data_IF_686705118587
#
_entry.id   IF_686705118587
#
_cell.length_a   1.000
_cell.length_b   1.000
_cell.length_c   1.000
_cell.angle_alpha   90.00
_cell.angle_beta   90.00
_cell.angle_gamma   90.00
#
_symmetry.space_group_name_H-M   'P 1'
#
loop_
_entity.id
_entity.type
_entity.pdbx_description
1 polymer ?
#
# COMPACT_ATOMS: atom_id res chain seq x y z
N UNK A 1 -71.63 19.38 82.64
CA UNK A 1 -72.35 18.87 81.22
C UNK A 1 -72.03 17.59 81.00
N UNK A 2 -72.81 16.44 81.30
CA UNK A 2 -72.26 15.41 80.70
C UNK A 2 -72.66 15.01 79.66
N UNK A 3 -72.03 13.86 79.10
CA UNK A 3 -72.15 13.32 77.65
C UNK A 3 -70.82 12.36 77.87
N UNK A 4 -70.68 10.56 77.91
CA UNK A 4 -69.97 10.02 78.11
C UNK A 4 -70.58 9.20 76.76
N UNK A 5 -69.79 8.99 75.65
CA UNK A 5 -70.23 7.42 74.99
C UNK A 5 -68.73 6.34 75.48
N UNK A 6 -69.14 5.89 75.52
CA UNK A 6 -67.67 4.44 75.94
C UNK A 6 -67.74 3.53 74.56
N UNK A 7 -67.12 3.03 74.36
CA UNK A 7 -66.21 1.55 74.50
C UNK A 7 -65.66 1.20 73.32
N UNK A 8 -64.70 0.31 73.97
CA UNK A 8 -63.96 -0.81 73.26
C UNK A 8 -63.24 -1.38 74.78
N UNK A 9 -63.11 -2.08 75.36
CA UNK A 9 -62.39 -3.65 76.23
C UNK A 9 -62.70 -5.40 74.92
N UNK A 10 -61.53 -5.26 74.20
CA UNK A 10 -61.46 -6.70 74.19
C UNK A 10 -59.98 -6.84 73.44
N UNK A 11 -59.02 -8.03 74.52
CA UNK A 11 -58.02 -8.02 74.58
C UNK A 11 -57.88 -9.19 73.43
N UNK A 12 -56.33 -9.44 73.55
CA UNK A 12 -55.89 -11.04 73.08
C UNK A 12 -55.09 -10.97 71.47
N UNK A 13 -53.43 -10.84 71.58
CA UNK A 13 -52.63 -11.87 71.19
C UNK A 13 -51.43 -11.41 70.96
N UNK A 14 -50.26 -12.01 71.89
CA UNK A 14 -49.15 -12.60 71.89
C UNK A 14 -48.07 -12.50 70.48
N UNK A 15 -47.30 -11.46 70.86
CA UNK A 15 -45.67 -11.81 69.99
C UNK A 15 -45.20 -11.82 68.67
N UNK A 16 -44.21 -10.61 68.97
CA UNK A 16 -43.25 -10.64 67.54
C UNK A 16 -42.63 -11.40 66.61
N UNK A 17 -42.20 -11.40 65.86
CA UNK A 17 -41.05 -10.64 65.73
C UNK A 17 -40.00 -9.48 64.54
N UNK A 18 -39.45 -8.45 65.11
CA UNK A 18 -39.39 -7.39 63.81
C UNK A 18 -37.89 -7.62 63.64
N UNK A 19 -37.17 -9.00 63.32
CA UNK A 19 -36.21 -9.73 62.65
C UNK A 19 -35.79 -9.37 60.64
N UNK A 20 -37.32 -9.07 60.50
CA UNK A 20 -37.57 -9.15 58.93
C UNK A 20 -37.27 -7.66 57.87
N UNK A 21 -37.15 -6.72 58.61
CA UNK A 21 -37.00 -5.18 58.33
C UNK A 21 -35.82 -5.03 58.47
N UNK A 22 -34.80 -5.21 59.06
CA UNK A 22 -33.68 -4.80 58.91
C UNK A 22 -32.55 -5.50 57.69
N UNK A 23 -32.58 -6.75 57.77
CA UNK A 23 -32.04 -7.80 56.66
C UNK A 23 -32.79 -7.34 54.60
N UNK A 24 -34.31 -6.65 55.07
CA UNK A 24 -34.29 -6.34 53.52
C UNK A 24 -33.85 -4.88 52.81
N UNK A 25 -33.77 -4.17 54.43
CA UNK A 25 -32.96 -2.40 54.13
C UNK A 25 -31.46 -3.04 53.91
N UNK A 26 -30.65 -3.84 54.81
CA UNK A 26 -29.00 -4.18 54.45
C UNK A 26 -28.72 -4.72 52.64
N UNK A 27 -29.94 -5.51 52.32
CA UNK A 27 -29.64 -5.94 51.05
C UNK A 27 -29.70 -5.57 49.84
N UNK A 28 -30.24 -4.57 49.97
CA UNK A 28 -31.04 -3.07 49.04
C UNK A 28 -30.00 -1.78 49.58
N UNK A 29 -29.43 -1.78 50.96
CA UNK A 29 -28.14 -0.84 50.45
C UNK A 29 -26.97 -1.39 50.14
N UNK A 30 -26.68 -3.08 49.83
CA UNK A 30 -25.51 -3.49 49.63
C UNK A 30 -25.80 -3.68 48.24
N UNK A 31 -26.71 -3.35 47.18
CA UNK A 31 -27.10 -3.60 45.65
C UNK A 31 -26.89 -2.46 45.33
N UNK A 32 -27.10 -1.25 46.24
CA UNK A 32 -26.54 0.07 45.69
C UNK A 32 -25.61 0.56 45.23
N UNK A 33 -24.13 0.16 46.51
CA UNK A 33 -22.81 0.30 46.38
C UNK A 33 -22.32 -0.99 45.19
N UNK A 34 -22.54 -1.87 44.66
CA UNK A 34 -22.04 -2.63 43.92
C UNK A 34 -22.39 -1.99 42.67
N UNK A 35 -23.09 -1.31 42.10
CA UNK A 35 -23.57 -0.98 40.75
C UNK A 35 -23.02 0.50 40.20
N UNK A 36 -22.00 0.81 40.09
CA UNK A 36 -21.62 1.67 38.65
C UNK A 36 -20.15 2.21 39.39
N UNK A 37 -19.24 0.89 38.33
CA UNK A 37 -17.99 0.94 37.85
C UNK A 37 -17.92 0.37 36.73
N UNK A 38 -18.93 0.62 35.57
CA UNK A 38 -19.23 0.55 34.06
C UNK A 38 -17.34 0.58 33.53
N UNK A 39 -16.41 0.11 33.00
CA UNK A 39 -15.43 0.54 32.48
C UNK A 39 -15.48 1.00 31.37
N UNK A 40 -15.75 2.60 31.32
CA UNK A 40 -15.97 3.31 29.64
C UNK A 40 -14.70 2.52 29.28
N UNK A 41 -14.91 1.69 28.11
CA UNK A 41 -14.06 1.35 27.06
C UNK A 41 -14.08 2.78 26.43
N UNK A 42 -12.54 3.45 26.57
CA UNK A 42 -12.48 4.39 25.90
C UNK A 42 -11.66 3.89 24.92
N UNK A 43 -12.57 3.57 23.01
CA UNK A 43 -12.03 3.42 22.62
C UNK A 43 -11.25 4.50 21.75
N UNK A 44 -9.62 4.56 21.70
CA UNK A 44 -8.58 5.60 21.06
C UNK A 44 -8.61 5.02 19.82
N UNK A 45 -9.79 5.74 19.03
CA UNK A 45 -9.87 6.28 17.76
C UNK A 45 -8.67 7.38 17.80
N UNK A 46 -7.58 6.77 16.67
CA UNK A 46 -6.27 7.54 16.85
C UNK A 46 -6.99 8.46 16.06
N UNK A 47 -5.85 10.01 16.31
CA UNK A 47 -6.25 10.99 15.19
C UNK A 47 -6.32 10.69 13.49
N UNK A 48 -5.33 9.68 13.36
CA UNK A 48 -4.96 9.42 12.06
C UNK A 48 -5.84 7.88 11.65
N UNK A 49 -7.15 7.62 12.21
CA UNK A 49 -8.13 6.50 12.16
C UNK A 49 -9.30 7.48 12.00
N UNK A 50 -9.23 8.94 12.07
CA UNK A 50 -10.62 9.54 11.20
C UNK A 50 -10.12 10.92 10.74
N UNK A 51 -9.16 10.81 10.18
CA UNK A 51 -8.87 12.12 9.35
C UNK A 51 -8.03 12.00 7.88
N UNK A 52 -8.96 12.35 6.59
CA UNK A 52 -8.56 11.73 5.61
C UNK A 52 -7.67 13.64 5.42
N UNK A 53 -6.31 13.36 5.42
CA UNK A 53 -5.31 14.59 5.03
C UNK A 53 -6.28 15.16 3.77
N UNK A 54 -7.24 16.07 3.34
CA UNK A 54 -6.83 16.79 2.13
C UNK A 54 -5.89 17.64 1.21
N UNK A 55 -6.04 17.61 0.12
CA UNK A 55 -4.39 17.86 -0.73
C UNK A 55 -3.04 17.66 -0.31
N UNK A 56 -4.02 15.93 -0.30
CA UNK A 56 -2.49 14.99 -0.48
C UNK A 56 -2.50 14.28 -2.00
N UNK A 57 -1.42 14.98 -3.18
CA UNK A 57 -1.40 14.45 -4.28
C UNK A 57 -0.23 13.56 -4.19
N UNK A 58 -0.56 12.07 -5.20
CA UNK A 58 0.59 11.85 -5.37
C UNK A 58 1.09 12.01 -6.72
N UNK A 59 2.65 11.96 -6.28
CA UNK A 59 3.53 12.46 -7.15
C UNK A 59 3.71 11.54 -8.60
N UNK A 60 3.53 11.99 -9.79
CA UNK A 60 4.02 10.88 -10.67
C UNK A 60 5.35 11.15 -11.48
N UNK A 61 6.36 10.20 -11.10
CA UNK A 61 7.10 9.97 -11.54
C UNK A 61 7.60 9.43 -12.88
N UNK A 62 8.49 9.91 -13.62
CA UNK A 62 8.94 8.87 -14.95
C UNK A 62 10.98 8.95 -14.91
N UNK A 63 11.24 7.91 -15.56
CA UNK A 63 12.44 7.90 -16.15
C UNK A 63 12.84 7.21 -17.41
N UNK A 64 13.84 7.44 -18.12
CA UNK A 64 14.26 6.81 -19.13
C UNK A 64 15.55 6.37 -18.81
N UNK A 65 15.13 4.62 -19.37
CA UNK A 65 15.99 3.39 -18.53
C UNK A 65 16.96 2.60 -19.83
N UNK A 66 17.06 1.71 -19.25
CA UNK A 66 17.98 0.42 -20.27
C UNK A 66 17.56 -0.48 -19.72
N UNK A 67 16.91 -1.66 -20.52
CA UNK A 67 16.80 -3.14 -19.88
C UNK A 67 17.74 -4.25 -20.24
N UNK A 68 18.62 -4.54 -19.86
CA UNK A 68 20.02 -5.46 -20.63
C UNK A 68 19.65 -6.49 -20.31
N UNK A 69 20.39 -8.01 -21.09
CA UNK A 69 20.36 -9.65 -20.46
C UNK A 69 18.74 -9.90 -21.25
N UNK A 70 18.35 -8.87 -22.23
CA UNK A 70 17.26 -9.61 -23.12
C UNK A 70 17.87 -10.82 -24.42
N UNK A 71 17.11 -12.08 -24.51
CA UNK A 71 17.42 -13.10 -25.04
C UNK A 71 17.37 -12.78 -26.86
N UNK A 72 17.28 -11.70 -27.38
CA UNK A 72 17.61 -10.99 -28.45
C UNK A 72 16.04 -10.39 -29.06
N UNK A 73 15.21 -10.35 -27.45
CA UNK A 73 13.79 -9.85 -27.06
C UNK A 73 14.41 -8.32 -27.25
N UNK A 74 15.23 -7.90 -27.72
CA UNK A 74 15.54 -6.41 -27.64
C UNK A 74 14.98 -5.57 -28.65
N UNK A 75 15.66 -4.09 -28.42
CA UNK A 75 15.46 -3.35 -29.59
C UNK A 75 16.41 -3.75 -31.17
N UNK A 76 15.92 -3.68 -32.52
CA UNK A 76 16.59 -4.04 -33.35
C UNK A 76 17.45 -3.10 -34.05
N UNK A 77 18.82 -2.97 -34.26
CA UNK A 77 19.49 -2.14 -34.65
C UNK A 77 19.14 -0.98 -35.94
N UNK A 78 18.38 -1.31 -36.90
CA UNK A 78 17.68 -0.71 -37.78
C UNK A 78 16.85 -0.06 -37.49
N UNK A 79 15.57 -0.11 -36.41
CA UNK A 79 14.65 1.37 -36.11
C UNK A 79 14.59 1.70 -34.46
N UNK A 80 16.04 1.44 -33.79
CA UNK A 80 15.50 1.90 -32.86
C UNK A 80 17.14 3.00 -32.53
N UNK A 81 17.38 4.05 -32.91
CA UNK A 81 18.43 5.00 -32.91
C UNK A 81 18.58 5.35 -31.22
N UNK A 82 17.56 5.51 -30.73
CA UNK A 82 17.72 5.79 -29.26
C UNK A 82 18.00 5.06 -28.10
N UNK A 83 18.17 3.43 -28.70
CA UNK A 83 18.45 2.40 -27.98
C UNK A 83 19.63 2.41 -28.00
N UNK A 84 20.15 2.68 -29.07
CA UNK A 84 21.93 2.98 -29.62
C UNK A 84 22.87 4.08 -28.56
N UNK A 85 21.96 5.11 -29.13
CA UNK A 85 22.47 6.13 -28.68
C UNK A 85 22.70 6.50 -26.78
N UNK A 86 21.73 6.14 -26.42
CA UNK A 86 21.39 5.76 -24.57
C UNK A 86 22.85 5.05 -24.31
N UNK A 87 22.90 3.75 -25.22
CA UNK A 87 23.88 3.11 -24.75
C UNK A 87 25.14 3.30 -24.79
N UNK A 88 25.55 3.78 -25.84
CA UNK A 88 26.70 4.24 -26.35
C UNK A 88 27.01 5.74 -24.69
N UNK A 89 26.01 6.71 -24.77
CA UNK A 89 26.45 7.72 -23.53
C UNK A 89 26.50 7.30 -22.17
N UNK A 90 25.59 5.91 -21.80
CA UNK A 90 26.03 5.08 -20.88
C UNK A 90 27.23 4.07 -20.58
N UNK A 91 27.76 3.85 -21.79
CA UNK A 91 29.34 3.46 -21.97
C UNK A 91 30.38 4.24 -22.17
N UNK A 92 30.36 5.49 -22.39
CA UNK A 92 31.37 6.67 -22.46
C UNK A 92 31.32 7.48 -20.73
N UNK A 93 29.90 7.26 -20.41
CA UNK A 93 30.29 7.74 -18.74
C UNK A 93 30.99 7.03 -17.84
N UNK A 94 30.42 5.76 -18.72
CA UNK A 94 31.40 4.72 -17.47
C UNK A 94 33.06 4.06 -17.98
N UNK A 95 33.77 5.39 -19.07
CA UNK A 95 35.12 5.50 -19.43
C UNK A 95 35.14 4.06 -20.40
N UNK A 96 33.90 3.61 -20.93
CA UNK A 96 34.19 2.84 -22.12
C UNK A 96 34.13 3.44 -23.37
N UNK A 97 35.09 2.87 -25.10
CA UNK A 97 34.80 4.03 -25.47
C UNK A 97 34.69 2.82 -26.72
N UNK A 98 33.50 3.21 -27.42
CA UNK A 98 32.51 2.72 -28.29
C UNK A 98 32.54 2.99 -29.91
N UNK A 99 33.30 3.84 -30.08
CA UNK A 99 33.87 4.27 -31.23
C UNK A 99 34.16 3.01 -32.52
N UNK A 100 32.75 3.06 -33.48
CA UNK A 100 32.95 2.13 -34.05
C UNK A 100 32.76 0.83 -34.56
N UNK A 101 32.03 0.51 -32.86
CA UNK A 101 31.95 -0.60 -32.95
C UNK A 101 30.30 -1.11 -33.44
N UNK A 102 30.26 -2.14 -34.13
CA UNK A 102 28.50 -2.30 -34.31
C UNK A 102 27.79 -2.76 -32.84
N UNK A 103 26.69 -2.17 -31.59
CA UNK A 103 26.56 -2.45 -30.62
C UNK A 103 25.27 -3.99 -31.13
N UNK A 104 25.21 -4.45 -30.30
CA UNK A 104 24.05 -5.42 -30.48
C UNK A 104 23.01 -5.27 -29.41
N UNK A 105 22.33 -4.43 -29.97
CA UNK A 105 21.00 -3.85 -29.57
C UNK A 105 19.89 -4.63 -29.38
N UNK A 106 19.56 -6.23 -30.16
CA UNK A 106 18.63 -7.16 -29.47
C UNK A 106 18.93 -7.55 -28.44
N UNK A 107 19.70 -7.46 -27.39
CA UNK A 107 19.83 -8.01 -25.83
C UNK A 107 19.35 -6.59 -24.90
N UNK A 108 19.03 -5.21 -25.41
CA UNK A 108 19.29 -4.46 -24.81
C UNK A 108 17.48 -3.35 -25.05
N UNK A 109 17.00 -3.24 -24.22
CA UNK A 109 15.75 -2.49 -24.35
C UNK A 109 15.65 -1.09 -23.74
N UNK A 110 15.59 -0.15 -24.62
CA UNK A 110 15.41 1.31 -24.32
C UNK A 110 13.85 1.39 -23.69
N UNK A 111 13.42 1.78 -22.42
CA UNK A 111 12.52 1.60 -21.66
C UNK A 111 12.03 3.10 -21.27
N UNK A 112 10.81 2.93 -20.88
CA UNK A 112 10.28 4.61 -19.77
C UNK A 112 9.18 3.50 -18.77
N UNK A 113 10.32 4.40 -17.55
CA UNK A 113 9.75 3.44 -16.61
C UNK A 113 9.02 4.78 -15.55
N UNK A 114 7.73 4.25 -15.11
CA UNK A 114 6.68 5.24 -14.34
C UNK A 114 6.79 4.48 -13.31
N UNK A 115 6.66 5.74 -12.07
CA UNK A 115 5.91 5.14 -10.78
C UNK A 115 5.22 6.33 -10.37
N UNK A 116 4.48 5.98 -9.25
CA UNK A 116 3.82 6.70 -8.47
C UNK A 116 4.13 6.81 -7.23
N UNK A 117 4.60 7.72 -6.52
CA UNK A 117 5.21 8.30 -5.44
C UNK A 117 4.18 8.44 -4.60
N UNK A 118 3.98 8.20 -3.47
CA UNK A 118 2.89 8.29 -2.56
C UNK A 118 3.56 9.24 -1.62
N UNK A 119 2.39 10.45 -1.45
CA UNK A 119 2.55 11.16 -0.34
C UNK A 119 2.97 10.79 0.73
N UNK A 120 4.32 11.34 1.70
CA UNK A 120 4.69 11.52 3.02
C UNK A 120 5.64 10.50 2.93
N UNK A 121 6.04 9.87 1.46
CA UNK A 121 7.26 8.48 1.75
C UNK A 121 8.14 9.00 2.17
N UNK A 122 9.04 8.02 2.76
CA UNK A 122 9.89 8.31 3.73
C UNK A 122 11.17 7.68 3.06
N UNK A 123 12.17 8.43 3.36
CA UNK A 123 13.56 7.91 2.32
C UNK A 123 14.32 6.74 2.94
N UNK A 124 14.78 6.08 1.64
CA UNK A 124 14.21 4.59 1.60
C UNK A 124 13.52 3.86 1.99
N UNK A 125 12.39 4.34 1.76
CA UNK A 125 11.24 3.25 0.78
C UNK A 125 10.68 2.97 -0.13
N UNK A 126 10.80 1.77 -0.50
CA UNK A 126 10.08 1.05 -1.51
C UNK A 126 8.99 1.51 -2.06
N UNK A 127 9.23 1.62 -3.63
CA UNK A 127 8.11 2.33 -4.49
C UNK A 127 7.74 1.13 -5.65
N UNK A 128 6.62 0.63 -6.06
CA UNK A 128 6.56 -0.35 -7.21
C UNK A 128 6.91 1.02 -8.50
N UNK A 129 7.08 0.37 -9.78
CA UNK A 129 7.60 1.02 -11.08
C UNK A 129 6.36 -0.09 -11.77
N UNK A 130 6.79 0.82 -13.03
CA UNK A 130 5.90 0.26 -13.96
C UNK A 130 7.35 0.38 -15.37
N UNK A 131 7.58 -0.21 -16.31
CA UNK A 131 8.62 -0.77 -16.93
C UNK A 131 7.84 -0.87 -18.57
N UNK A 132 8.01 -0.16 -19.33
CA UNK A 132 7.55 -0.87 -20.87
C UNK A 132 8.54 -0.25 -21.96
N UNK A 133 8.57 -0.98 -22.77
CA UNK A 133 9.52 -0.80 -24.15
C UNK A 133 9.14 0.79 -24.50
N UNK A 134 10.06 1.74 -25.18
CA UNK A 134 10.14 2.37 -26.03
C UNK A 134 10.32 2.29 -27.36
N UNK A 135 10.47 0.94 -28.13
CA UNK A 135 11.44 0.64 -28.98
C UNK A 135 10.44 -0.60 -29.69
N UNK A 136 11.12 -1.42 -30.04
CA UNK A 136 10.89 -2.50 -31.13
C UNK A 136 11.15 -3.35 -30.39
N UNK A 137 11.73 -3.79 -29.01
CA UNK A 137 11.45 -4.81 -28.37
C UNK A 137 10.14 -6.02 -27.83
N UNK A 138 10.52 -7.35 -28.34
CA UNK A 138 9.27 -7.57 -28.40
C UNK A 138 8.75 -8.86 -27.13
N UNK A 139 9.88 -8.86 -26.34
CA UNK A 139 9.61 -9.03 -24.68
C UNK A 139 10.60 -8.56 -23.55
N UNK A 140 10.51 -8.07 -22.72
CA UNK A 140 11.15 -7.44 -21.58
C UNK A 140 11.72 -8.98 -20.54
N UNK A 141 10.93 -10.23 -20.84
CA UNK A 141 11.12 -11.11 -20.29
C UNK A 141 12.83 -11.43 -19.73
N UNK A 142 13.19 -11.73 -18.32
CA UNK A 142 14.62 -11.90 -18.07
C UNK A 142 15.22 -10.90 -18.18
N UNK A 143 14.83 -9.68 -18.55
CA UNK A 143 15.85 -8.31 -18.58
C UNK A 143 16.43 -7.93 -17.02
N UNK A 144 17.28 -7.54 -17.07
CA UNK A 144 17.64 -6.34 -15.99
C UNK A 144 17.60 -5.02 -15.93
N UNK A 145 16.60 -4.03 -15.22
CA UNK A 145 16.61 -2.74 -15.63
C UNK A 145 17.92 -2.42 -14.71
N UNK A 146 18.72 -1.70 -15.66
CA UNK A 146 19.74 -0.62 -15.36
C UNK A 146 19.06 0.68 -14.13
N UNK A 147 20.49 1.44 -13.43
CA UNK A 147 19.75 1.99 -12.70
C UNK A 147 19.35 3.08 -13.19
N UNK A 148 18.17 3.35 -13.17
CA UNK A 148 17.26 4.75 -13.52
C UNK A 148 17.20 5.58 -12.76
N UNK A 149 17.11 7.28 -13.18
CA UNK A 149 16.82 7.68 -11.71
C UNK A 149 15.27 8.49 -12.21
N UNK A 150 14.58 8.57 -11.20
CA UNK A 150 12.77 8.61 -12.09
C UNK A 150 12.42 10.12 -11.29
N UNK A 151 12.27 11.19 -12.19
CA UNK A 151 12.18 12.32 -12.17
C UNK A 151 10.63 12.97 -11.76
N UNK A 152 10.69 13.84 -11.00
CA UNK A 152 8.86 14.62 -11.03
C UNK A 152 8.73 15.69 -12.26
N UNK A 153 7.68 16.13 -12.00
CA UNK A 153 7.21 17.02 -13.34
C UNK A 153 7.95 18.25 -12.88
N UNK A 154 8.52 18.56 -12.04
CA UNK A 154 9.14 19.59 -11.48
C UNK A 154 10.88 19.73 -12.09
N UNK A 155 10.97 18.46 -12.21
CA UNK A 155 12.33 17.93 -12.93
C UNK A 155 13.34 17.63 -12.11
N UNK A 156 13.04 17.35 -10.34
CA UNK A 156 13.78 17.14 -9.79
C UNK A 156 13.71 15.11 -9.65
N UNK A 157 15.09 14.56 -9.21
CA UNK A 157 15.11 12.92 -9.08
C UNK A 157 14.48 13.00 -7.40
N UNK A 158 13.24 12.46 -7.18
CA UNK A 158 12.69 11.48 -5.95
C UNK A 158 13.25 10.28 -5.60
N UNK A 159 13.27 9.29 -6.77
CA UNK A 159 13.32 7.71 -6.68
C UNK A 159 14.64 7.41 -7.74
N UNK A 160 14.87 6.21 -7.60
CA UNK A 160 16.16 5.04 -8.14
C UNK A 160 14.97 4.23 -8.70
N UNK A 161 15.14 3.91 -9.70
CA UNK A 161 14.40 2.40 -10.17
C UNK A 161 15.93 1.39 -10.47
N UNK A 162 15.71 0.33 -10.27
CA UNK A 162 16.53 -1.10 -10.85
C UNK A 162 16.69 -2.10 -10.26
N UNK A 163 16.53 -3.22 -11.13
CA UNK A 163 16.60 -4.62 -10.64
C UNK A 163 15.62 -5.50 -11.69
N UNK A 164 15.79 -6.66 -11.84
CA UNK A 164 14.90 -7.56 -12.70
C UNK A 164 13.33 -7.12 -12.76
N UNK A 165 13.46 -7.32 -14.08
CA UNK A 165 11.97 -6.67 -14.82
C UNK A 165 10.92 -8.49 -15.01
N UNK A 166 9.79 -8.57 -13.94
CA UNK A 166 8.66 -9.12 -14.23
C UNK A 166 8.02 -8.59 -15.32
N UNK A 167 7.55 -9.60 -16.18
CA UNK A 167 6.56 -9.12 -17.11
C UNK A 167 5.25 -9.95 -16.58
N UNK A 168 4.08 -9.51 -17.19
CA UNK A 168 2.96 -10.60 -16.92
C UNK A 168 2.29 -11.41 -17.99
N UNK A 169 3.15 -11.34 -19.03
CA UNK A 169 2.76 -12.15 -20.08
C UNK A 169 3.55 -12.95 -21.08
N UNK A 170 3.16 -13.10 -21.72
CA UNK A 170 4.65 -14.35 -22.99
C UNK A 170 3.83 -14.17 -24.09
N UNK A 171 4.85 -14.47 -24.97
CA UNK A 171 4.40 -14.66 -25.95
C UNK A 171 5.36 -16.27 -26.67
N UNK A 172 4.44 -17.04 -27.64
CA UNK A 172 4.98 -18.39 -27.87
C UNK A 172 4.80 -18.66 -29.01
N UNK A 173 5.50 -18.68 -30.17
CA UNK A 173 5.42 -18.88 -31.72
C UNK A 173 6.01 -20.55 -31.75
N UNK A 174 4.99 -21.32 -32.51
CA UNK A 174 5.79 -22.56 -33.27
C UNK A 174 4.97 -22.47 -34.68
N UNK A 175 6.04 -23.33 -35.60
CA UNK A 175 5.21 -23.43 -37.01
C UNK A 175 4.26 -23.13 -38.14
N UNK A 176 3.16 -23.35 -36.99
CA UNK A 176 1.94 -22.72 -37.24
C UNK A 176 1.13 -22.19 -36.51
N UNK A 177 1.57 -22.11 -35.10
CA UNK A 177 0.43 -21.23 -34.11
C UNK A 177 1.28 -20.38 -33.47
N UNK A 178 0.72 -18.93 -32.87
CA UNK A 178 1.66 -18.16 -31.76
C UNK A 178 0.18 -17.95 -31.57
N UNK A 179 0.57 -18.07 -29.91
CA UNK A 179 0.04 -17.84 -28.72
C UNK A 179 0.59 -16.86 -27.94
N UNK A 180 0.09 -15.53 -27.70
CA UNK A 180 -0.01 -14.61 -27.03
C UNK A 180 -0.67 -13.94 -25.72
N UNK A 181 -0.40 -14.20 -24.71
CA UNK A 181 -1.17 -13.98 -23.49
C UNK A 181 -0.41 -12.89 -22.86
N UNK A 182 -1.53 -12.03 -22.88
CA UNK A 182 -1.42 -10.64 -21.58
C UNK A 182 -0.20 -9.79 -22.58
N UNK A 183 0.70 -8.90 -22.28
CA UNK A 183 1.64 -8.06 -22.88
C UNK A 183 2.72 -8.11 -22.31
N UNK A 184 3.69 -8.89 -23.46
CA UNK A 184 4.97 -8.97 -23.21
C UNK A 184 6.23 -7.90 -23.24
N UNK A 185 5.77 -6.61 -23.43
CA UNK A 185 6.51 -5.30 -23.56
C UNK A 185 6.22 -4.49 -22.47
N UNK A 186 5.89 -4.82 -21.43
CA UNK A 186 5.29 -4.14 -20.03
C UNK A 186 5.77 -5.17 -18.72
N UNK A 187 6.36 -4.88 -17.86
CA UNK A 187 6.79 -5.33 -16.46
C UNK A 187 6.36 -4.42 -15.24
N UNK A 188 6.95 -4.77 -14.28
CA UNK A 188 7.20 -4.57 -12.92
C UNK A 188 8.32 -4.61 -12.30
#
# INVERSE_FOLDING_TARGET
MFQIILNHKKDKRKNRPTAARHFMFALVAGSFLFAQTVPVLAKTSRIKDIVDIEGVRENQLIGYGLVVGLNGTGDGLGNSPFTEQSLIAMLERLGVNVRGQNMNTGNVAAVMVTATLPPFTNQGSHIDVNVSALGDATSLQGGTLLVTPLLAADGDVYAVAQGEVNIAGFSAEGDAASVTQNIPTAGR
#
